data_IF_207420237115
#
_entry.id   IF_207420237115
#
_cell.length_a   1.000
_cell.length_b   1.000
_cell.length_c   1.000
_cell.angle_alpha   90.00
_cell.angle_beta   90.00
_cell.angle_gamma   90.00
#
_symmetry.space_group_name_H-M   'P 1'
#
loop_
_entity.id
_entity.type
_entity.pdbx_description
1 polymer ?
#
# COMPACT_ATOMS: atom_id res chain seq x y z
N UNK A 1 -9.75 -5.16 -11.79
CA UNK A 1 -9.39 -5.32 -10.72
C UNK A 1 -9.75 -3.95 -10.11
N UNK A 2 -9.89 -4.49 -8.80
CA UNK A 2 -10.46 -2.97 -8.18
C UNK A 2 -9.25 -3.14 -6.81
N UNK A 3 -8.46 -1.79 -7.02
CA UNK A 3 -6.82 -1.66 -5.85
C UNK A 3 -7.01 0.03 -5.33
N UNK A 4 -7.08 -0.47 -4.05
CA UNK A 4 -6.99 0.39 -2.88
C UNK A 4 -5.54 0.37 -2.33
N UNK A 5 -5.24 1.86 -2.50
CA UNK A 5 -3.83 2.30 -1.43
C UNK A 5 -4.20 2.07 -0.19
N UNK A 6 -3.41 1.62 0.94
CA UNK A 6 -3.56 1.32 2.21
C UNK A 6 -2.50 2.04 3.05
N UNK A 7 -2.67 3.04 3.50
CA UNK A 7 -1.52 3.55 4.70
C UNK A 7 -2.03 4.10 5.35
N UNK A 8 -0.95 4.54 6.70
CA UNK A 8 -0.80 5.28 7.78
C UNK A 8 0.07 6.35 7.72
N UNK A 9 -0.55 7.42 8.01
CA UNK A 9 0.25 8.86 8.13
C UNK A 9 0.39 9.67 8.91
N UNK A 10 1.31 10.39 9.19
CA UNK A 10 1.10 11.84 10.31
C UNK A 10 0.38 12.75 10.11
N UNK A 11 0.00 13.76 10.79
CA UNK A 11 -0.33 15.06 10.44
C UNK A 11 0.11 15.87 9.09
N UNK A 12 1.47 15.28 9.44
CA UNK A 12 2.38 16.14 8.78
C UNK A 12 2.85 15.60 6.77
N UNK A 13 1.69 14.41 6.89
CA UNK A 13 1.61 13.25 5.35
C UNK A 13 2.66 12.71 5.82
N UNK A 14 3.24 12.92 6.49
CA UNK A 14 4.83 11.30 6.14
C UNK A 14 4.12 10.13 6.71
N UNK A 15 4.45 9.05 5.85
CA UNK A 15 4.52 7.85 6.02
C UNK A 15 5.55 7.04 7.00
N UNK A 16 6.87 7.78 7.44
CA UNK A 16 7.52 7.17 8.21
C UNK A 16 7.93 8.59 8.84
N UNK A 17 8.80 7.85 10.62
CA UNK A 17 9.34 8.99 11.46
C UNK A 17 10.90 9.32 10.82
N UNK A 18 10.77 10.27 10.18
CA UNK A 18 12.31 11.05 9.62
C UNK A 18 12.73 9.62 8.84
N UNK A 19 13.85 9.27 8.67
CA UNK A 19 14.38 8.00 7.80
C UNK A 19 14.47 6.28 8.44
N UNK A 20 13.26 6.49 9.59
CA UNK A 20 13.41 5.44 10.33
C UNK A 20 12.50 4.53 9.12
N UNK A 21 12.76 3.23 8.80
CA UNK A 21 11.79 2.71 8.00
C UNK A 21 10.60 2.32 8.65
N UNK A 22 9.55 2.04 7.75
CA UNK A 22 7.94 1.25 8.28
C UNK A 22 7.53 2.35 8.97
N UNK A 23 6.37 1.68 9.49
CA UNK A 23 5.21 3.05 10.26
C UNK A 23 5.33 2.17 11.66
N UNK A 24 6.21 2.38 11.96
CA UNK A 24 6.31 1.72 13.70
C UNK A 24 5.16 2.60 14.95
N UNK A 25 4.92 4.11 14.19
CA UNK A 25 3.97 4.87 14.36
C UNK A 25 2.67 4.96 15.01
N UNK A 26 2.15 4.21 13.97
CA UNK A 26 0.82 3.44 13.81
C UNK A 26 0.21 3.19 15.01
N UNK A 27 -0.74 3.29 15.48
CA UNK A 27 -1.63 3.07 16.79
C UNK A 27 -2.24 1.08 16.69
N UNK A 28 -2.38 1.28 17.91
CA UNK A 28 -3.06 -0.43 17.95
C UNK A 28 -4.28 -0.02 17.15
N UNK A 29 -5.21 0.79 16.67
CA UNK A 29 -6.55 1.05 16.55
C UNK A 29 -6.06 1.02 14.72
N UNK A 30 -4.90 1.66 14.23
CA UNK A 30 -4.26 1.59 13.11
C UNK A 30 -4.18 0.05 12.23
N UNK A 31 -3.27 -0.28 13.19
CA UNK A 31 -2.62 -2.17 13.47
C UNK A 31 -4.15 -2.97 12.90
N UNK A 32 -5.06 -2.65 14.13
CA UNK A 32 -6.31 -3.56 14.16
C UNK A 32 -7.09 -3.08 12.63
N UNK A 33 -6.93 -2.08 12.31
CA UNK A 33 -7.80 -2.03 11.26
C UNK A 33 -6.92 -2.34 9.94
N UNK A 34 -5.99 -2.48 9.61
CA UNK A 34 -5.18 -2.76 8.68
C UNK A 34 -5.04 -4.26 8.81
N UNK A 35 -5.03 -5.37 9.34
CA UNK A 35 -5.07 -6.51 9.47
C UNK A 35 -6.52 -6.84 9.10
N UNK A 36 -7.71 -5.90 9.59
CA UNK A 36 -9.13 -6.30 8.82
C UNK A 36 -9.15 -6.16 7.50
N UNK A 37 -8.54 -4.74 7.39
CA UNK A 37 -8.78 -4.67 5.86
C UNK A 37 -8.31 -5.46 4.96
N UNK A 38 -6.74 -6.15 5.14
CA UNK A 38 -6.07 -7.09 4.28
C UNK A 38 -6.82 -8.19 3.60
N UNK A 39 -7.46 -8.89 5.01
CA UNK A 39 -8.45 -9.85 4.79
C UNK A 39 -9.47 -9.40 3.71
N UNK A 40 -9.64 -8.32 3.12
CA UNK A 40 -10.53 -8.25 2.17
C UNK A 40 -10.41 -8.40 0.34
N UNK A 41 -9.19 -8.17 0.97
CA UNK A 41 -8.22 -8.34 -0.69
C UNK A 41 -7.75 -9.98 -1.13
N UNK A 42 -7.69 -10.05 -2.68
CA UNK A 42 -7.04 -11.51 -2.38
C UNK A 42 -5.50 -11.79 -2.93
N UNK A 43 -5.03 -9.96 -3.24
CA UNK A 43 -3.95 -9.88 -3.61
C UNK A 43 -3.25 -8.39 -2.75
N UNK A 44 -2.33 -8.38 -3.12
CA UNK A 44 -1.77 -7.01 -2.42
C UNK A 44 0.30 -6.81 -3.22
N UNK A 45 0.46 -5.76 -3.34
CA UNK A 45 1.40 -5.48 -3.94
C UNK A 45 1.98 -4.25 -2.82
N UNK A 46 3.19 -4.35 -2.86
CA UNK A 46 4.29 -3.89 -1.91
C UNK A 46 5.70 -3.71 -2.59
N UNK A 47 6.19 -2.17 -2.54
CA UNK A 47 7.67 -1.97 -2.88
C UNK A 47 8.68 -2.72 -1.81
N UNK A 48 10.04 -3.22 -2.38
CA UNK A 48 11.06 -3.88 -1.36
C UNK A 48 11.37 -2.96 -0.09
N UNK A 49 10.83 -1.56 0.21
CA UNK A 49 11.61 -0.93 1.28
C UNK A 49 10.40 -1.12 2.14
N UNK A 50 8.76 -1.27 1.92
CA UNK A 50 8.21 -1.59 2.94
C UNK A 50 7.56 -3.50 3.14
N UNK A 51 8.41 -3.65 2.10
CA UNK A 51 8.74 -5.50 2.72
C UNK A 51 9.59 -5.49 3.43
N UNK A 52 10.89 -4.93 3.56
CA UNK A 52 11.69 -5.05 4.41
C UNK A 52 11.32 -4.49 5.75
N UNK A 53 10.70 -3.72 6.05
CA UNK A 53 10.21 -2.86 7.11
C UNK A 53 9.60 -3.63 8.15
N UNK A 54 8.30 -4.59 7.06
CA UNK A 54 7.74 -5.48 7.43
C UNK A 54 7.86 -6.80 7.42
N UNK A 55 9.00 -7.30 7.16
CA UNK A 55 9.42 -8.70 6.56
C UNK A 55 8.93 -9.64 7.74
N UNK A 56 9.45 -9.68 9.00
CA UNK A 56 8.99 -10.55 10.15
C UNK A 56 7.34 -11.16 10.22
N UNK A 57 6.56 -9.72 10.55
CA UNK A 57 4.71 -10.36 10.35
C UNK A 57 4.67 -10.56 8.77
N UNK A 58 5.40 -10.23 7.88
CA UNK A 58 4.79 -11.04 6.48
C UNK A 58 5.15 -12.38 6.53
N UNK A 59 6.59 -12.64 6.64
CA UNK A 59 7.11 -13.95 6.74
C UNK A 59 6.33 -15.01 7.41
N UNK A 60 5.56 -14.62 8.32
CA UNK A 60 4.82 -15.45 9.41
C UNK A 60 3.51 -15.20 8.79
N UNK A 61 2.83 -14.60 8.19
CA UNK A 61 1.54 -14.89 7.34
C UNK A 61 1.76 -14.88 5.98
N UNK A 62 3.40 -15.53 5.14
CA UNK A 62 2.92 -16.07 3.97
C UNK A 62 2.50 -17.43 3.36
N UNK A 63 1.92 -17.89 4.44
CA UNK A 63 0.83 -18.94 4.09
C UNK A 63 -0.49 -19.02 3.94
N UNK A 64 -0.85 -17.52 4.71
CA UNK A 64 -2.33 -16.95 4.19
C UNK A 64 -2.38 -16.83 2.84
N UNK A 65 -3.96 -16.93 2.35
CA UNK A 65 -4.54 -17.67 1.16
C UNK A 65 -4.53 -16.44 0.27
N UNK A 66 -3.88 -14.94 0.80
CA UNK A 66 -3.17 -13.79 0.01
C UNK A 66 -2.15 -13.54 -0.74
N UNK A 67 -2.08 -13.63 -1.97
CA UNK A 67 -1.10 -13.84 -3.10
C UNK A 67 -0.31 -12.02 -2.66
N UNK A 68 0.83 -12.23 -2.13
CA UNK A 68 1.96 -10.75 -1.70
C UNK A 68 2.83 -10.66 -2.66
N UNK A 69 2.65 -9.64 -3.61
CA UNK A 69 4.10 -9.26 -4.76
C UNK A 69 4.44 -8.09 -4.39
N UNK A 70 6.25 -8.52 -4.41
CA UNK A 70 6.91 -7.78 -3.71
C UNK A 70 7.48 -6.99 -5.13
N UNK A 71 7.52 -5.83 -5.07
CA UNK A 71 8.53 -4.73 -6.68
C UNK A 71 9.51 -4.24 -6.20
N UNK A 72 10.96 -5.38 -6.83
CA UNK A 72 12.26 -5.09 -7.12
C UNK A 72 12.92 -5.46 -7.96
N UNK A 73 14.00 -4.05 -8.40
CA UNK A 73 14.34 -4.80 -9.32
C UNK A 73 15.67 -5.64 -9.17
N UNK A 74 15.65 -6.69 -8.07
CA UNK A 74 16.73 -7.30 -7.80
C UNK A 74 15.63 -8.65 -6.85
N UNK A 75 14.63 -9.67 -7.91
CA UNK A 75 14.29 -10.50 -7.38
C UNK A 75 15.11 -11.76 -6.88
N UNK A 76 15.95 -12.13 -7.17
CA UNK A 76 17.02 -13.22 -7.46
C UNK A 76 17.46 -12.18 -5.72
N UNK A 77 17.75 -11.59 -5.32
CA UNK A 77 17.74 -11.83 -3.93
C UNK A 77 16.81 -12.38 -2.87
N UNK A 78 15.65 -12.57 -3.14
CA UNK A 78 15.14 -12.95 -2.72
C UNK A 78 14.42 -14.34 -2.33
N UNK A 79 14.89 -15.19 -3.68
CA UNK A 79 14.66 -16.82 -3.84
C UNK A 79 14.53 -17.31 -2.69
N UNK A 80 15.22 -17.46 -1.33
CA UNK A 80 14.96 -18.43 -0.27
C UNK A 80 13.87 -18.30 0.55
N UNK A 81 13.35 -17.05 0.40
CA UNK A 81 11.87 -16.68 0.93
C UNK A 81 10.94 -16.32 0.17
N UNK A 82 10.87 -16.61 -1.10
CA UNK A 82 10.07 -16.64 -2.24
C UNK A 82 8.91 -17.47 -1.95
N UNK A 83 8.20 -17.58 -1.92
CA UNK A 83 6.56 -18.71 -1.77
C UNK A 83 5.87 -18.44 -2.96
N UNK A 84 5.46 -19.33 -3.94
CA UNK A 84 4.68 -19.01 -5.19
C UNK A 84 3.21 -19.22 -5.00
N UNK A 85 2.29 -18.23 -5.13
CA UNK A 85 1.13 -17.95 -4.57
C UNK A 85 0.81 -17.51 -3.34
N UNK A 86 2.13 -17.16 -2.64
CA UNK A 86 1.90 -16.39 -1.32
C UNK A 86 3.00 -15.32 -1.03
N UNK A 87 4.06 -14.93 -1.25
CA UNK A 87 5.15 -14.38 -1.50
C UNK A 87 5.87 -14.72 -2.51
N UNK A 88 5.78 -13.41 -3.85
CA UNK A 88 6.66 -13.38 -4.87
C UNK A 88 7.25 -11.82 -5.11
N UNK A 89 8.41 -11.85 -5.55
CA UNK A 89 9.46 -11.12 -5.91
C UNK A 89 9.32 -10.96 -7.27
N UNK A 90 9.11 -9.82 -7.58
CA UNK A 90 8.66 -9.38 -9.25
C UNK A 90 9.46 -8.06 -9.68
N UNK A 91 10.33 -8.09 -10.66
CA UNK A 91 10.86 -6.62 -11.26
C UNK A 91 10.01 -6.70 -12.58
N UNK A 92 9.07 -5.35 -12.10
CA UNK A 92 8.21 -4.96 -12.81
C UNK A 92 7.40 -3.67 -12.50
N UNK A 93 6.79 -3.18 -13.33
CA UNK A 93 5.99 -1.81 -13.49
C UNK A 93 4.34 -1.82 -12.61
N UNK A 94 4.24 -1.05 -11.64
CA UNK A 94 2.68 -1.34 -11.21
C UNK A 94 1.36 -2.08 -12.45
N UNK A 95 1.04 -1.05 -13.50
CA UNK A 95 0.78 -1.65 -14.71
C UNK A 95 0.48 -3.20 -14.72
N UNK A 96 2.30 -3.56 -14.98
CA UNK A 96 1.95 -4.81 -15.39
C UNK A 96 2.13 -5.72 -14.19
N UNK A 97 2.50 -5.27 -12.98
CA UNK A 97 2.53 -6.60 -11.79
C UNK A 97 0.73 -6.58 -11.53
N UNK A 98 -0.18 -5.27 -11.89
CA UNK A 98 -1.65 -5.88 -11.93
C UNK A 98 -2.33 -6.59 -13.02
N UNK A 99 -1.71 -6.37 -14.01
CA UNK A 99 -2.50 -7.01 -15.18
C UNK A 99 -2.17 -8.64 -14.69
N UNK A 100 -0.48 -9.51 -14.78
CA UNK A 100 -0.11 -10.43 -14.17
C UNK A 100 -1.34 -10.68 -12.67
N UNK A 101 -1.54 -10.25 -11.92
CA UNK A 101 -2.42 -10.62 -10.78
C UNK A 101 -3.90 -10.95 -11.67
N UNK A 102 -4.50 -10.01 -12.66
CA UNK A 102 -5.33 -10.39 -13.28
C UNK A 102 -5.49 -11.26 -13.72
N UNK A 103 -4.76 -11.60 -14.53
CA UNK A 103 -4.56 -12.72 -15.51
C UNK A 103 -4.81 -13.86 -14.81
N UNK A 104 -4.20 -13.93 -13.21
CA UNK A 104 -4.26 -15.14 -12.35
C UNK A 104 -5.60 -14.90 -11.74
N UNK A 105 -6.73 -14.35 -11.95
CA UNK A 105 -7.75 -14.38 -11.42
C UNK A 105 -8.03 -12.97 -10.33
N UNK A 106 -6.88 -12.70 -9.79
CA UNK A 106 -6.96 -11.77 -8.88
C UNK A 106 -8.35 -10.74 -8.68
N UNK A 107 -8.74 -10.21 -8.25
CA UNK A 107 -9.76 -9.09 -8.27
C UNK A 107 -9.90 -8.03 -7.04
N UNK A 108 -9.17 -7.95 -6.21
CA UNK A 108 -9.25 -7.23 -5.33
C UNK A 108 -7.65 -6.82 -5.01
N UNK A 109 -7.09 -5.56 -5.21
CA UNK A 109 -5.43 -5.96 -4.96
C UNK A 109 -5.54 -4.42 -4.02
N UNK A 110 -4.79 -4.97 -2.31
CA UNK A 110 -3.90 -3.73 -1.57
C UNK A 110 -2.90 -2.81 -1.83
N UNK A 111 -2.69 -1.88 -2.45
CA UNK A 111 -1.72 -1.37 -2.76
C UNK A 111 -0.88 -0.83 -1.37
N UNK A 112 0.42 -1.25 -1.05
CA UNK A 112 1.16 -1.44 1.05
C UNK A 112 1.87 -0.25 0.40
N UNK A 113 2.44 0.24 -0.84
CA UNK A 113 3.13 1.40 -0.89
C UNK A 113 4.62 0.68 -1.27
N UNK A 114 5.76 1.84 -0.55
CA UNK A 114 6.00 2.89 -0.06
C UNK A 114 5.69 3.95 -1.22
N UNK A 115 5.84 5.33 -1.05
CA UNK A 115 5.29 6.37 -1.80
C UNK A 115 5.84 6.71 -3.37
N UNK A 116 6.75 5.73 -3.86
CA UNK A 116 6.69 5.89 -5.48
C UNK A 116 5.71 4.62 -6.43
N UNK A 117 5.40 3.93 -5.23
CA UNK A 117 4.57 2.87 -5.70
C UNK A 117 2.57 4.02 -6.08
N UNK A 118 2.27 4.40 -4.38
CA UNK A 118 1.21 5.20 -4.80
C UNK A 118 1.58 6.03 -5.50
N UNK A 119 2.47 7.04 -5.73
CA UNK A 119 2.70 7.93 -7.23
C UNK A 119 2.59 7.41 -8.60
N UNK A 120 3.12 6.54 -8.76
CA UNK A 120 3.26 5.75 -9.91
C UNK A 120 1.30 5.11 -9.85
N UNK A 121 1.44 4.68 -9.34
CA UNK A 121 -0.65 3.92 -9.31
C UNK A 121 -1.72 4.93 -9.58
N UNK A 122 -1.24 6.39 -8.98
CA UNK A 122 -2.35 7.51 -9.21
C UNK A 122 -1.71 8.25 -10.84
N UNK A 123 -0.49 8.16 -10.97
CA UNK A 123 0.27 8.26 -12.50
C UNK A 123 -0.54 7.84 -13.34
N UNK A 124 -0.73 6.85 -13.49
CA UNK A 124 -1.25 5.93 -14.38
C UNK A 124 -2.81 5.30 -14.30
N UNK A 125 -3.58 6.10 -13.48
CA UNK A 125 -4.38 6.18 -13.30
C UNK A 125 -5.45 4.66 -12.09
N UNK A 126 -4.61 4.02 -11.84
CA UNK A 126 -5.00 3.10 -11.63
C UNK A 126 -5.27 2.59 -9.88
N UNK A 127 -5.58 3.48 -9.18
CA UNK A 127 -5.86 3.59 -7.91
C UNK A 127 -7.23 3.85 -7.90
N UNK A 128 -8.21 2.81 -7.08
CA UNK A 128 -9.71 3.34 -7.61
C UNK A 128 -10.02 3.88 -6.21
N UNK A 129 -9.07 3.38 -5.21
CA UNK A 129 -9.20 4.28 -3.59
C UNK A 129 -8.45 3.99 -2.79
N UNK A 130 -8.33 4.89 -1.78
CA UNK A 130 -7.17 5.39 -1.28
C UNK A 130 -7.75 5.75 0.11
N UNK A 131 -7.42 4.58 1.18
CA UNK A 131 -7.88 4.43 2.35
C UNK A 131 -6.31 4.73 3.59
N UNK A 132 -6.56 5.83 4.10
CA UNK A 132 -5.79 6.38 5.29
C UNK A 132 -5.99 6.89 6.72
N UNK A 133 -5.47 6.31 7.74
CA UNK A 133 -5.09 6.09 8.90
C UNK A 133 -4.46 7.85 9.32
N UNK A 134 -4.96 8.71 9.68
CA UNK A 134 -4.58 9.93 10.28
C UNK A 134 -3.89 9.53 12.20
N UNK A 135 -2.76 9.31 12.40
CA UNK A 135 -2.56 9.25 13.63
C UNK A 135 -2.02 11.08 14.10
N UNK A 136 -2.15 11.33 15.41
CA UNK A 136 -2.06 12.53 15.87
C UNK A 136 -0.58 13.22 16.06
N UNK A 137 0.58 12.56 15.26
CA UNK A 137 1.67 12.98 15.86
C UNK A 137 2.13 13.73 13.82
N UNK A 138 3.29 14.48 14.16
CA UNK A 138 4.00 15.36 13.14
C UNK A 138 5.11 15.21 13.38
N UNK A 139 6.21 15.05 12.18
CA UNK A 139 7.51 14.90 12.27
C UNK A 139 8.35 16.03 11.87
N UNK A 140 7.54 16.63 10.87
CA UNK A 140 8.35 17.75 9.98
C UNK A 140 9.13 17.49 9.17
N UNK A 141 9.89 16.46 9.19
CA UNK A 141 10.45 15.24 8.01
C UNK A 141 10.15 13.87 7.77
N UNK A 142 10.11 13.53 6.68
CA UNK A 142 10.04 11.93 6.67
C UNK A 142 9.58 11.77 5.39
N UNK A 143 9.48 10.35 4.75
CA UNK A 143 8.80 10.03 3.27
C UNK A 143 7.72 10.48 3.65
N UNK A 144 7.58 11.26 2.55
CA UNK A 144 6.09 12.03 1.79
C UNK A 144 4.93 10.70 1.31
N UNK A 145 3.91 10.64 1.13
CA UNK A 145 2.96 9.69 1.18
C UNK A 145 3.14 9.85 -0.96
N UNK A 146 3.55 10.75 -1.51
CA UNK A 146 3.23 11.11 -2.77
C UNK A 146 4.94 11.71 -2.68
N UNK A 147 5.90 11.19 -4.13
CA UNK A 147 7.26 11.81 -4.83
C UNK A 147 6.68 12.55 -5.66
N UNK A 148 8.05 13.60 -5.35
CA UNK A 148 7.71 15.03 -6.51
C UNK A 148 6.83 15.72 -6.91
N UNK A 149 6.68 16.65 -7.56
CA UNK A 149 5.63 17.45 -8.20
C UNK A 149 4.26 16.42 -8.46
N UNK A 150 2.99 16.34 -7.83
CA UNK A 150 2.31 15.73 -8.36
C UNK A 150 0.94 16.15 -8.13
N UNK A 151 -0.50 16.60 -9.30
CA UNK A 151 -1.57 17.07 -8.83
C UNK A 151 -3.17 15.83 -9.17
N UNK A 152 -2.78 15.28 -8.22
CA UNK A 152 -3.58 14.24 -8.09
C UNK A 152 -5.18 14.51 -7.12
N UNK A 153 -5.94 14.77 -7.56
CA UNK A 153 -6.82 15.10 -6.47
C UNK A 153 -8.22 14.08 -6.40
N UNK A 154 -8.81 13.63 -5.21
CA UNK A 154 -9.53 12.97 -4.35
C UNK A 154 -10.92 13.65 -3.74
N UNK A 155 -11.50 12.97 -4.01
CA UNK A 155 -12.94 12.88 -3.06
C UNK A 155 -13.09 12.01 -2.04
N UNK A 156 -13.62 12.79 -1.11
CA UNK A 156 -13.90 11.95 0.71
C UNK A 156 -15.01 11.22 0.22
N UNK A 157 -14.89 9.92 -0.14
CA UNK A 157 -15.77 8.61 -0.04
C UNK A 157 -16.18 8.02 1.63
N UNK A 158 -15.52 8.47 2.68
CA UNK A 158 -15.87 8.12 4.26
C UNK A 158 -14.78 8.83 5.05
N UNK A 159 -15.36 9.01 5.86
CA UNK A 159 -14.33 9.28 7.13
C UNK A 159 -14.91 8.23 8.71
N UNK A 160 -14.02 7.52 9.50
CA UNK A 160 -14.41 6.66 10.41
C UNK A 160 -13.36 6.99 11.43
N UNK A 161 -13.88 7.07 12.91
CA UNK A 161 -13.19 7.22 13.88
C UNK A 161 -12.91 6.08 14.67
N UNK A 162 -11.21 5.49 14.02
CA UNK A 162 -11.08 3.88 14.55
C UNK A 162 -10.95 4.04 16.34
N UNK A 163 -10.60 5.03 16.81
CA UNK A 163 -9.76 5.53 18.11
C UNK A 163 -10.31 6.64 18.85
N UNK A 164 -9.61 6.79 20.22
CA UNK A 164 -10.48 8.64 20.85
C UNK A 164 -9.37 9.40 19.76
N UNK A 165 -7.96 9.38 19.02
CA UNK A 165 -6.87 9.62 18.65
C UNK A 165 -6.96 9.87 17.13
N UNK A 166 -7.25 8.33 16.72
CA UNK A 166 -7.23 7.29 15.18
C UNK A 166 -8.06 7.54 14.28
N UNK A 167 -7.98 8.27 13.10
CA UNK A 167 -9.11 8.84 11.74
C UNK A 167 -8.53 7.26 10.79
N UNK A 168 -9.85 7.17 10.26
CA UNK A 168 -9.47 6.34 9.19
C UNK A 168 -10.54 7.53 7.87
N UNK A 169 -9.74 8.20 6.58
CA UNK A 169 -10.24 8.69 5.41
C UNK A 169 -10.36 7.90 4.42
N UNK A 170 -10.92 7.75 3.99
CA UNK A 170 -11.80 6.70 2.64
C UNK A 170 -11.79 7.94 1.89
N UNK A 171 -10.83 7.82 0.61
CA UNK A 171 -10.77 8.56 -0.81
C UNK A 171 -11.10 7.94 -2.38
N UNK A 172 -11.51 8.86 -3.05
CA UNK A 172 -11.85 8.02 -3.91
C UNK A 172 -11.29 9.00 -5.44
N UNK A 173 -10.71 8.27 -5.98
CA UNK A 173 -10.00 9.27 -7.01
C UNK A 173 -10.78 10.18 -8.13
N UNK A 174 -10.72 11.30 -8.19
CA UNK A 174 -11.58 12.16 -9.20
C UNK A 174 -11.18 12.06 -10.75
N UNK A 175 -9.67 12.48 -10.53
CA UNK A 175 -9.23 12.43 -11.84
C UNK A 175 -8.50 10.90 -12.90
N UNK A 176 -9.19 10.76 -13.31
CA UNK A 176 -8.71 10.12 -14.67
C UNK A 176 -9.71 8.85 -15.05
N UNK A 177 -10.52 8.34 -15.96
CA UNK A 177 -10.56 7.51 -16.34
C UNK A 177 -9.80 6.62 -16.35
N UNK A 178 -10.10 5.20 -16.19
CA UNK A 178 -9.14 4.16 -16.06
C UNK A 178 -8.55 4.05 -17.87
N UNK A 179 -7.25 4.36 -18.39
CA UNK A 179 -7.09 3.83 -19.63
C UNK A 179 -7.39 2.82 -19.96
N UNK A 180 -8.09 3.05 -21.29
CA UNK A 180 -8.84 1.50 -21.99
C UNK A 180 -7.63 0.42 -21.56
N UNK A 181 -8.36 -0.80 -21.54
CA UNK A 181 -7.06 -2.09 -21.44
C UNK A 181 -6.58 -2.37 -22.79
#
# INVERSE_FOLDING_TARGET
>A
MFVVGIAVMSLDGCLTHHDRPGTGFGSAADRAFFRAALKTFDCSIAGRRTYEAGREPILRAREESRLQMVLTSRPERFEAVSLAEHLEFRNASIPRALRELADRGRSRCALLGGARLYTEACAHGLLDELWVTIEPVAFGEGTRMFEGRTDFRFEVAGAERLSAETWLMRYRRVDGRRPPA
#
